data_IF_355930309685
#
_entry.id   IF_355930309685
#
_cell.length_a   1.000
_cell.length_b   1.000
_cell.length_c   1.000
_cell.angle_alpha   90.00
_cell.angle_beta   90.00
_cell.angle_gamma   90.00
#
_symmetry.space_group_name_H-M   'P 1'
#
loop_
_entity.id
_entity.type
_entity.pdbx_description
1 polymer ?
#
# COMPACT_ATOMS: atom_id res chain seq x y z
N UNK A 1 -18.06 -2.43 18.63
CA UNK A 1 -17.25 -3.11 17.38
C UNK A 1 -18.52 -4.24 16.88
N UNK A 2 -18.64 -4.10 15.76
CA UNK A 2 -19.61 -5.20 14.85
C UNK A 2 -18.87 -6.71 15.39
N UNK A 3 -20.29 -7.17 15.70
CA UNK A 3 -19.65 -9.09 15.35
C UNK A 3 -19.04 -9.85 14.68
N UNK A 4 -18.89 -9.47 13.48
CA UNK A 4 -18.38 -9.72 11.94
C UNK A 4 -16.98 -9.54 12.48
N UNK A 5 -16.44 -8.14 12.97
CA UNK A 5 -15.44 -7.40 12.77
C UNK A 5 -14.30 -8.51 14.27
N UNK A 6 -15.03 -9.08 15.22
CA UNK A 6 -14.20 -9.85 16.17
C UNK A 6 -14.35 -10.77 15.47
N UNK A 7 -15.37 -11.89 14.69
CA UNK A 7 -14.70 -13.19 14.41
C UNK A 7 -13.79 -13.60 13.68
N UNK A 8 -13.18 -11.71 12.71
CA UNK A 8 -12.16 -12.18 12.06
C UNK A 8 -10.65 -11.58 12.73
N UNK A 9 -10.80 -10.82 13.83
CA UNK A 9 -9.82 -10.53 14.95
C UNK A 9 -9.48 -11.32 15.49
N UNK A 10 -10.50 -12.41 16.24
CA UNK A 10 -10.09 -14.02 16.80
C UNK A 10 -9.62 -14.84 15.53
N UNK A 11 -9.58 -14.82 14.20
CA UNK A 11 -9.61 -15.74 13.11
C UNK A 11 -7.99 -15.25 13.17
N UNK A 12 -7.68 -14.24 13.61
CA UNK A 12 -6.05 -13.70 12.77
C UNK A 12 -5.50 -14.07 13.99
N UNK A 13 -5.91 -14.19 15.24
CA UNK A 13 -5.46 -14.59 16.42
C UNK A 13 -4.73 -16.05 16.86
N UNK A 14 -5.92 -16.49 16.15
CA UNK A 14 -5.47 -18.12 16.00
C UNK A 14 -4.46 -18.05 14.84
N UNK A 15 -4.57 -17.70 13.72
CA UNK A 15 -3.27 -17.71 12.47
C UNK A 15 -1.96 -17.62 13.14
N UNK A 16 -2.07 -16.64 14.16
CA UNK A 16 -0.83 -15.89 15.11
C UNK A 16 -0.02 -17.10 15.93
N UNK A 17 -1.12 -17.88 16.70
CA UNK A 17 -0.69 -19.30 17.63
C UNK A 17 -0.01 -19.81 16.64
N UNK A 18 -0.88 -20.25 14.98
CA UNK A 18 -0.04 -21.20 14.66
C UNK A 18 0.69 -20.49 13.82
N UNK A 19 1.30 -19.47 13.34
CA UNK A 19 2.48 -19.36 12.95
C UNK A 19 3.77 -18.31 13.28
N UNK A 20 3.41 -17.55 14.47
CA UNK A 20 3.77 -17.11 15.47
C UNK A 20 5.86 -17.82 15.57
N UNK A 21 6.99 -16.67 15.38
CA UNK A 21 8.15 -17.71 15.27
C UNK A 21 8.60 -19.01 14.46
N UNK A 22 8.10 -19.02 13.43
CA UNK A 22 8.19 -20.02 12.29
C UNK A 22 9.39 -19.49 11.49
N UNK A 23 8.82 -18.26 11.12
CA UNK A 23 9.79 -17.31 10.49
C UNK A 23 11.00 -16.42 10.67
N UNK A 24 11.64 -15.62 9.88
CA UNK A 24 13.03 -14.77 10.35
C UNK A 24 12.10 -13.57 11.40
N UNK A 25 10.80 -13.06 10.99
CA UNK A 25 9.96 -12.40 11.61
C UNK A 25 8.56 -12.94 11.07
N UNK A 26 7.86 -12.31 12.27
CA UNK A 26 6.52 -12.79 12.22
C UNK A 26 5.52 -12.40 11.18
N UNK A 27 5.83 -10.94 10.76
CA UNK A 27 5.50 -10.09 9.71
C UNK A 27 5.96 -8.88 8.83
N UNK A 28 6.24 -9.31 8.08
CA UNK A 28 6.24 -8.38 6.83
C UNK A 28 5.27 -7.36 6.45
N UNK A 29 5.32 -6.25 7.19
CA UNK A 29 4.25 -4.98 7.00
C UNK A 29 5.07 -4.17 6.45
N UNK A 30 3.82 -3.47 4.59
CA UNK A 30 4.25 -3.07 3.78
C UNK A 30 3.82 -1.97 4.44
N UNK A 31 5.09 -0.52 4.59
CA UNK A 31 5.21 0.52 5.22
C UNK A 31 5.21 1.66 4.23
N UNK A 32 4.34 2.72 4.47
CA UNK A 32 4.41 3.93 3.22
C UNK A 32 4.63 5.25 4.10
N UNK A 33 5.06 5.19 5.49
CA UNK A 33 5.02 6.60 6.36
C UNK A 33 3.43 7.07 6.52
N UNK A 34 2.38 6.75 6.23
CA UNK A 34 1.22 7.37 5.83
C UNK A 34 0.46 7.01 7.18
N UNK A 35 -0.79 7.33 7.84
CA UNK A 35 -1.52 7.40 8.50
C UNK A 35 -2.21 6.32 8.53
N UNK A 36 -2.24 5.05 7.99
CA UNK A 36 -3.23 3.99 8.23
C UNK A 36 -2.02 2.84 8.40
N UNK A 37 -0.41 2.71 7.34
CA UNK A 37 0.75 2.20 7.06
C UNK A 37 0.89 2.01 8.83
N UNK A 38 1.36 3.48 9.47
CA UNK A 38 2.14 3.36 10.53
C UNK A 38 0.70 2.78 11.50
N UNK A 39 -0.01 3.01 11.96
CA UNK A 39 -1.70 2.89 12.52
C UNK A 39 -0.92 1.00 12.82
N UNK A 40 -1.61 0.59 11.42
CA UNK A 40 -1.40 -0.92 11.49
C UNK A 40 0.23 -1.48 11.72
N UNK A 41 1.21 -1.04 11.40
CA UNK A 41 2.25 -1.29 12.18
C UNK A 41 2.47 -1.28 13.15
N UNK A 42 2.05 -0.10 14.27
CA UNK A 42 1.77 -0.32 15.72
C UNK A 42 0.58 -1.30 16.18
N UNK A 43 -0.39 -1.56 15.49
CA UNK A 43 -1.36 -2.72 15.73
C UNK A 43 -0.71 -3.85 15.81
N UNK A 44 -0.02 -4.62 14.76
CA UNK A 44 0.87 -5.80 14.50
C UNK A 44 2.11 -5.89 15.47
N UNK A 45 2.42 -4.98 16.20
CA UNK A 45 3.46 -4.73 17.17
C UNK A 45 2.70 -4.58 18.37
N UNK A 46 2.12 -3.95 19.10
CA UNK A 46 1.97 -3.31 20.33
C UNK A 46 0.75 -4.28 20.92
N UNK A 47 -0.26 -4.55 19.83
CA UNK A 47 -1.85 -5.33 20.19
C UNK A 47 -1.44 -6.77 20.33
N UNK A 48 -0.83 -7.37 18.98
CA UNK A 48 -0.30 -9.04 18.46
C UNK A 48 0.81 -9.14 18.68
N UNK A 49 1.50 -8.49 19.26
CA UNK A 49 3.32 -8.60 19.63
C UNK A 49 3.89 -9.40 18.89
N UNK A 50 3.58 -8.92 17.35
CA UNK A 50 4.47 -9.60 16.77
C UNK A 50 5.87 -8.46 16.11
N UNK A 51 6.76 -9.86 16.00
CA UNK A 51 8.27 -9.30 15.27
C UNK A 51 7.63 -9.04 13.79
N UNK A 52 8.34 -7.72 13.67
CA UNK A 52 8.29 -7.04 12.49
C UNK A 52 8.98 -6.29 11.70
N UNK A 53 8.95 -6.71 10.13
CA UNK A 53 10.10 -6.36 9.23
C UNK A 53 9.18 -5.19 8.30
N UNK A 54 9.50 -3.94 8.64
CA UNK A 54 8.89 -2.77 7.75
C UNK A 54 9.60 -2.93 7.04
N UNK A 55 8.83 -2.71 5.81
CA UNK A 55 9.13 -2.67 4.39
C UNK A 55 8.68 -1.37 3.62
N UNK A 56 9.70 -0.45 3.00
CA UNK A 56 9.27 1.22 2.39
C UNK A 56 9.29 0.61 0.73
N UNK A 57 9.03 0.97 -0.06
CA UNK A 57 9.61 1.08 -1.11
C UNK A 57 9.46 2.82 -1.48
N UNK A 58 10.57 3.56 -1.62
CA UNK A 58 11.11 4.47 -2.26
C UNK A 58 11.03 4.58 -3.84
N UNK A 59 9.31 5.01 -4.24
CA UNK A 59 9.22 5.09 -5.48
C UNK A 59 9.91 6.73 -5.88
N UNK A 60 10.50 7.33 -5.06
CA UNK A 60 11.25 8.58 -5.19
C UNK A 60 10.50 9.88 -5.12
N UNK A 61 9.18 9.28 -4.74
CA UNK A 61 8.15 10.78 -4.55
C UNK A 61 7.51 10.70 -3.58
N UNK A 62 8.28 10.18 -2.01
CA UNK A 62 8.48 10.37 -0.68
C UNK A 62 7.62 11.57 -0.10
N UNK A 63 7.14 11.97 0.93
CA UNK A 63 6.92 13.48 1.33
C UNK A 63 8.29 12.75 2.32
N UNK A 64 9.25 14.02 2.42
CA UNK A 64 10.22 14.46 3.52
C UNK A 64 9.56 13.83 4.69
N UNK A 65 8.52 14.58 5.22
CA UNK A 65 7.78 14.50 6.64
C UNK A 65 7.88 13.25 6.85
N UNK A 66 7.01 11.97 5.64
CA UNK A 66 6.47 11.10 5.52
C UNK A 66 7.92 9.82 6.39
N UNK A 67 9.34 10.34 4.90
CA UNK A 67 10.35 10.00 5.44
C UNK A 67 10.87 10.11 7.47
N UNK A 68 10.47 11.26 7.32
CA UNK A 68 10.97 11.45 9.06
C UNK A 68 10.59 10.62 9.91
N UNK A 69 9.07 10.45 9.46
CA UNK A 69 7.87 9.38 9.99
C UNK A 69 8.43 8.16 10.44
N UNK A 70 8.55 7.71 9.18
CA UNK A 70 9.25 6.25 9.38
C UNK A 70 10.18 6.36 10.20
N UNK A 71 11.55 6.56 10.18
CA UNK A 71 12.28 6.67 11.00
C UNK A 71 11.92 7.05 12.41
N UNK A 72 11.09 8.16 13.12
CA UNK A 72 10.48 8.25 14.24
C UNK A 72 9.62 6.82 14.84
N UNK A 73 8.75 6.46 14.18
CA UNK A 73 7.78 5.72 14.25
C UNK A 73 8.31 4.01 14.52
N UNK A 74 9.25 4.27 13.74
CA UNK A 74 9.92 2.38 13.79
C UNK A 74 10.76 1.99 15.13
N UNK A 75 11.18 3.08 15.70
CA UNK A 75 12.22 3.52 16.88
C UNK A 75 11.28 3.12 17.84
N UNK A 76 10.17 4.23 17.99
CA UNK A 76 8.99 3.94 18.73
C UNK A 76 8.46 3.05 19.07
N UNK A 77 7.92 1.98 17.85
CA UNK A 77 6.99 1.39 18.06
C UNK A 77 8.13 -0.24 17.97
N UNK A 78 9.45 -0.27 17.76
CA UNK A 78 10.55 -1.62 17.89
C UNK A 78 10.20 -2.40 17.19
N UNK A 79 10.66 -1.82 15.89
CA UNK A 79 10.75 -2.81 14.26
C UNK A 79 11.51 -2.77 13.17
N UNK A 80 12.26 -3.46 13.00
CA UNK A 80 12.92 -3.31 12.06
C UNK A 80 12.56 -2.88 10.61
N UNK A 81 13.18 -2.10 9.97
CA UNK A 81 13.25 -1.18 8.19
C UNK A 81 13.78 -1.37 7.31
N UNK A 82 13.39 -2.15 6.53
CA UNK A 82 14.16 -1.63 5.23
C UNK A 82 13.06 -0.75 4.22
N UNK A 83 14.10 -0.04 3.72
CA UNK A 83 13.79 0.93 2.59
C UNK A 83 14.45 0.44 1.32
N UNK A 84 13.65 0.11 0.62
CA UNK A 84 14.09 -0.69 -0.72
C UNK A 84 13.75 0.69 -1.40
N UNK A 85 14.89 1.14 -1.82
CA UNK A 85 14.85 2.25 -3.56
C UNK A 85 15.11 1.66 -4.42
N UNK A 86 14.41 1.27 -5.32
CA UNK A 86 14.65 1.25 -6.93
C UNK A 86 15.18 2.43 -7.70
N UNK A 87 15.99 2.26 -8.60
CA UNK A 87 16.67 3.34 -9.26
C UNK A 87 15.51 4.13 -10.08
N UNK A 88 15.63 5.56 -9.93
CA UNK A 88 14.86 6.50 -10.31
C UNK A 88 14.68 6.41 -11.75
N UNK A 89 15.58 6.49 -12.45
CA UNK A 89 15.94 6.31 -14.10
C UNK A 89 14.81 5.22 -14.49
N UNK A 90 14.65 4.07 -14.13
CA UNK A 90 13.68 2.93 -14.51
C UNK A 90 12.44 3.53 -14.19
N UNK A 91 11.87 3.87 -12.78
CA UNK A 91 10.99 4.13 -12.07
C UNK A 91 10.33 5.13 -13.15
N UNK A 92 10.91 6.51 -12.96
CA UNK A 92 10.88 7.68 -14.35
C UNK A 92 10.32 7.14 -15.64
N UNK A 93 11.15 5.99 -16.22
CA UNK A 93 11.03 5.25 -17.61
C UNK A 93 9.69 4.64 -17.47
N UNK A 94 9.19 4.21 -16.47
CA UNK A 94 7.88 3.51 -16.10
C UNK A 94 6.47 4.37 -16.07
N UNK A 95 6.47 5.52 -15.20
CA UNK A 95 6.12 6.25 -14.59
C UNK A 95 5.71 7.27 -16.01
N UNK A 96 6.63 7.49 -16.15
CA UNK A 96 6.28 8.78 -17.71
C UNK A 96 5.68 7.99 -18.60
N UNK A 97 5.81 6.88 -18.75
CA UNK A 97 4.93 6.07 -20.19
C UNK A 97 2.96 5.64 -19.17
N UNK A 98 3.36 5.21 -18.45
CA UNK A 98 2.23 5.30 -18.03
C UNK A 98 1.14 6.42 -17.37
N UNK A 99 1.94 7.84 -17.39
CA UNK A 99 1.13 8.97 -17.59
C UNK A 99 0.46 9.28 -19.19
N UNK A 100 1.18 8.85 -19.67
CA UNK A 100 0.93 8.99 -21.66
C UNK A 100 -0.55 7.77 -21.81
N UNK A 101 -0.24 6.31 -21.27
CA UNK A 101 -0.60 5.47 -21.92
C UNK A 101 -1.55 4.48 -20.93
N UNK A 102 -2.55 3.55 -20.90
CA UNK A 102 -2.97 3.01 -20.22
C UNK A 102 -2.38 1.17 -20.45
N UNK A 103 -1.73 0.96 -19.55
CA UNK A 103 -1.16 -0.08 -19.18
C UNK A 103 -1.78 -1.70 -18.83
N UNK A 104 -3.52 -1.17 -18.05
CA UNK A 104 -3.69 -2.17 -17.41
C UNK A 104 -5.37 -2.40 -18.00
N UNK A 105 -5.85 -3.69 -17.67
CA UNK A 105 -6.92 -3.21 -18.42
C UNK A 105 -8.23 -2.56 -17.23
N UNK A 106 -9.52 -2.13 -17.89
CA UNK A 106 -9.87 -1.49 -17.25
C UNK A 106 -10.48 -1.50 -15.80
N UNK A 107 -10.91 -2.28 -15.64
CA UNK A 107 -10.97 -3.40 -14.37
C UNK A 107 -9.79 -3.16 -13.52
N UNK A 108 -8.60 -3.04 -13.63
CA UNK A 108 -7.73 -3.24 -13.00
C UNK A 108 -7.49 -1.29 -12.03
N UNK A 109 -8.15 -0.48 -13.75
CA UNK A 109 -7.96 1.00 -13.13
C UNK A 109 -9.08 1.69 -12.36
N UNK A 110 -10.19 0.66 -11.94
CA UNK A 110 -11.14 1.15 -11.24
C UNK A 110 -10.97 1.89 -10.11
N UNK A 111 -10.05 1.51 -9.19
CA UNK A 111 -9.93 2.00 -8.08
C UNK A 111 -8.34 2.46 -8.05
N UNK A 112 -7.63 2.48 -9.16
CA UNK A 112 -6.16 3.13 -8.98
C UNK A 112 -5.87 3.95 -10.53
N UNK A 113 -5.15 4.91 -10.47
CA UNK A 113 -4.31 5.58 -11.48
C UNK A 113 -3.27 4.20 -12.46
N UNK A 114 -3.15 4.26 -13.36
CA UNK A 114 -1.91 2.89 -14.08
C UNK A 114 -0.58 3.54 -13.78
N UNK A 115 -0.37 4.80 -13.39
CA UNK A 115 0.59 5.44 -12.48
C UNK A 115 0.62 4.38 -10.87
N UNK A 116 -0.20 4.30 -10.43
CA UNK A 116 -0.48 3.99 -9.16
C UNK A 116 -0.74 2.55 -9.14
N UNK A 117 -1.12 1.67 -10.25
CA UNK A 117 -1.00 0.34 -10.44
C UNK A 117 0.27 -0.04 -10.66
N UNK A 118 0.88 0.58 -11.15
CA UNK A 118 2.48 0.49 -11.64
C UNK A 118 3.05 0.55 -10.48
N UNK A 119 3.22 1.35 -9.59
CA UNK A 119 3.88 1.42 -8.68
C UNK A 119 3.31 0.37 -7.27
N UNK A 120 2.27 0.15 -7.21
CA UNK A 120 1.91 -0.82 -6.21
C UNK A 120 2.48 -1.98 -6.67
N UNK A 121 2.59 -2.19 -8.02
CA UNK A 121 2.72 -4.04 -8.55
C UNK A 121 4.13 -4.03 -7.68
N UNK A 122 5.15 -3.14 -7.55
CA UNK A 122 6.44 -3.42 -6.72
C UNK A 122 6.74 -3.01 -5.68
N UNK A 123 5.82 -3.16 -4.88
CA UNK A 123 5.53 -2.94 -3.53
C UNK A 123 5.00 -4.47 -3.47
N UNK A 124 3.71 -4.79 -4.09
CA UNK A 124 3.35 -5.89 -3.91
C UNK A 124 4.28 -7.37 -4.14
N UNK A 125 4.69 -7.52 -5.56
CA UNK A 125 6.01 -8.58 -5.61
C UNK A 125 7.55 -8.29 -5.04
N UNK A 126 8.18 -6.99 -4.33
CA UNK A 126 9.26 -7.12 -3.66
C UNK A 126 8.99 -7.74 -2.16
N UNK A 127 8.05 -7.38 -1.22
CA UNK A 127 7.10 -7.78 -0.75
C UNK A 127 7.13 -9.17 -0.10
N UNK A 128 5.95 -9.69 -1.53
CA UNK A 128 5.76 -11.03 -1.55
C UNK A 128 7.08 -12.02 -1.44
N UNK A 129 8.13 -11.63 -2.75
CA UNK A 129 9.66 -12.18 -2.84
C UNK A 129 10.18 -12.29 -1.40
N UNK A 130 10.21 -10.99 -0.97
CA UNK A 130 11.17 -11.01 0.60
C UNK A 130 10.35 -11.91 1.59
N UNK A 131 8.91 -11.82 1.34
CA UNK A 131 8.47 -12.84 2.68
C UNK A 131 8.48 -14.32 2.23
N UNK A 132 8.68 -15.13 0.55
CA UNK A 132 9.15 -16.00 0.61
C UNK A 132 10.12 -16.64 0.74
N UNK A 133 11.44 -15.63 0.41
CA UNK A 133 12.81 -15.96 0.78
C UNK A 133 12.98 -15.86 2.27
N UNK A 134 12.37 -15.24 2.93
CA UNK A 134 12.92 -14.95 4.47
C UNK A 134 11.93 -15.96 5.29
N UNK A 135 10.92 -16.86 4.57
CA UNK A 135 10.06 -17.60 5.34
C UNK A 135 8.80 -16.75 6.15
N UNK A 136 9.01 -15.59 6.05
CA UNK A 136 7.49 -14.76 6.75
C UNK A 136 6.31 -15.14 6.34
N UNK A 137 5.56 -15.78 7.49
CA UNK A 137 4.32 -16.24 7.61
C UNK A 137 3.28 -14.54 6.86
N UNK A 138 3.29 -13.93 7.28
CA UNK A 138 2.15 -12.77 7.11
C UNK A 138 2.71 -11.54 6.24
N UNK A 139 2.03 -10.74 5.70
CA UNK A 139 2.72 -9.58 4.90
C UNK A 139 1.06 -9.17 5.34
N UNK A 140 1.20 -7.63 6.19
CA UNK A 140 0.54 -6.63 6.60
C UNK A 140 0.25 -5.31 5.55
N UNK A 141 -0.45 -5.46 4.86
CA UNK A 141 -0.80 -3.85 4.62
C UNK A 141 -2.04 -2.74 5.27
N UNK A 142 -1.54 -1.52 5.34
CA UNK A 142 -2.16 -0.72 5.99
C UNK A 142 -2.99 0.07 4.67
N UNK A 143 -4.72 -1.17 4.23
CA UNK A 143 -5.26 -0.52 3.80
C UNK A 143 -6.70 -0.32 4.82
N UNK A 144 -7.48 0.77 4.35
CA UNK A 144 -8.65 1.41 4.92
C UNK A 144 -10.09 0.37 4.75
N UNK A 145 -10.63 0.36 5.53
CA UNK A 145 -12.08 -0.15 5.66
C UNK A 145 -12.52 -0.21 4.08
N UNK A 146 -12.40 0.89 3.16
CA UNK A 146 -13.17 1.10 1.90
C UNK A 146 -12.30 -0.03 0.99
N UNK A 147 -10.84 0.21 1.23
CA UNK A 147 -10.32 -0.85 -0.14
C UNK A 147 -10.02 -2.09 -0.12
N UNK A 148 -10.34 -2.92 1.04
CA UNK A 148 -10.70 -4.17 1.12
C UNK A 148 -11.86 -4.86 2.10
N UNK A 149 -13.28 -5.40 1.26
CA UNK A 149 -13.83 -6.31 2.29
C UNK A 149 -13.42 -6.76 3.18
N UNK A 150 -14.08 -6.76 4.51
CA UNK A 150 -13.68 -7.43 5.73
C UNK A 150 -13.67 -9.46 5.01
N UNK A 151 -14.14 -9.69 4.27
CA UNK A 151 -14.23 -11.35 3.38
C UNK A 151 -12.87 -11.52 3.00
N UNK A 152 -11.98 -10.49 2.72
CA UNK A 152 -10.48 -10.69 1.53
C UNK A 152 -9.62 -10.12 2.64
N UNK A 153 -9.77 -9.71 3.95
CA UNK A 153 -9.12 -9.25 5.06
C UNK A 153 -7.67 -10.10 5.42
N UNK A 154 -8.13 -11.08 5.73
CA UNK A 154 -6.80 -12.01 5.87
C UNK A 154 -7.44 -13.41 4.65
N UNK A 155 -6.46 -13.45 4.02
CA UNK A 155 -6.00 -14.76 2.78
C UNK A 155 -4.77 -15.18 2.25
N UNK A 156 -4.64 -16.26 2.96
CA UNK A 156 -3.36 -17.00 2.15
C UNK A 156 -3.39 -16.85 0.94
N UNK A 157 -2.06 -16.09 0.43
CA UNK A 157 -1.91 -16.22 -0.82
C UNK A 157 -1.26 -17.96 -1.57
N UNK A 158 -2.53 -17.54 -2.84
CA UNK A 158 -2.65 -18.70 -3.74
C UNK A 158 -1.49 -18.95 -4.97
N UNK A 159 0.24 -19.43 -4.92
CA UNK A 159 1.07 -19.33 -5.84
C UNK A 159 0.18 -19.39 -7.57
N UNK A 160 -0.40 -20.06 -8.07
CA UNK A 160 -1.49 -19.94 -9.22
C UNK A 160 -1.90 -18.93 -9.42
N UNK A 161 -2.69 -18.46 -8.77
CA UNK A 161 -3.12 -17.32 -9.00
C UNK A 161 -1.91 -15.80 -8.80
N UNK A 162 -0.99 -15.86 -7.86
CA UNK A 162 -0.48 -14.74 -8.36
C UNK A 162 0.90 -15.00 -9.54
N UNK A 163 1.08 -16.53 -9.65
CA UNK A 163 1.74 -16.36 -11.07
C UNK A 163 0.55 -15.87 -12.14
N UNK A 164 -0.69 -16.31 -12.32
CA UNK A 164 -1.85 -15.42 -13.00
C UNK A 164 -1.97 -14.01 -13.21
N UNK A 165 -1.46 -13.31 -12.05
CA UNK A 165 -2.18 -12.12 -11.79
C UNK A 165 -0.78 -11.29 -12.08
N UNK A 166 0.32 -11.69 -11.54
CA UNK A 166 1.79 -11.21 -11.98
C UNK A 166 1.54 -10.91 -13.56
N UNK A 167 1.34 -12.21 -14.77
CA UNK A 167 1.70 -11.58 -15.77
C UNK A 167 0.98 -10.15 -16.25
N UNK A 168 -0.38 -10.25 -15.66
CA UNK A 168 -0.98 -8.90 -16.14
C UNK A 168 -0.37 -7.81 -15.55
N UNK A 169 0.48 -7.35 -14.71
CA UNK A 169 1.18 -6.70 -14.33
C UNK A 169 3.13 -6.55 -15.26
N UNK A 170 3.60 -7.56 -14.93
CA UNK A 170 4.41 -7.73 -15.31
C UNK A 170 4.72 -7.20 -17.02
N UNK A 171 3.92 -8.06 -17.94
CA UNK A 171 3.92 -8.02 -19.09
C UNK A 171 4.38 -6.76 -19.73
N UNK A 172 3.01 -5.39 -19.11
CA UNK A 172 3.60 -4.31 -19.83
C UNK A 172 4.34 -3.65 -19.61
N UNK A 173 5.09 -3.90 -18.06
CA UNK A 173 5.87 -3.13 -17.40
C UNK A 173 7.13 -3.94 -18.11
N UNK A 174 7.51 -4.99 -18.46
CA UNK A 174 8.68 -5.50 -19.43
C UNK A 174 8.96 -4.92 -21.02
N UNK A 175 7.81 -4.69 -21.10
CA UNK A 175 7.83 -4.09 -22.66
C UNK A 175 8.62 -2.47 -22.69
N UNK A 176 7.88 -2.09 -21.34
CA UNK A 176 8.90 -0.71 -21.39
C UNK A 176 10.12 -0.50 -21.06
N UNK A 177 10.60 -1.54 -20.13
CA UNK A 177 11.99 -1.96 -19.15
C UNK A 177 12.66 -3.27 -19.78
N UNK A 178 12.13 -3.97 -19.74
CA UNK A 178 12.58 -5.15 -20.39
C UNK A 178 13.36 -5.69 -19.00
N UNK A 179 14.28 -6.49 -18.91
CA UNK A 179 15.49 -7.23 -17.69
C UNK A 179 15.37 -6.34 -16.67
N UNK A 180 15.42 -5.40 -16.93
CA UNK A 180 15.54 -4.12 -15.44
C UNK A 180 14.90 -4.43 -14.80
N UNK A 181 13.25 -4.98 -14.69
CA UNK A 181 12.37 -5.27 -14.02
C UNK A 181 12.22 -6.73 -13.28
N UNK A 182 13.20 -7.32 -13.73
CA UNK A 182 13.42 -8.82 -13.28
C UNK A 182 13.17 -9.05 -11.91
N UNK A 183 14.45 -8.19 -11.04
CA UNK A 183 14.84 -8.51 -9.78
C UNK A 183 13.43 -7.93 -8.81
N UNK A 184 12.68 -7.52 -9.00
CA UNK A 184 11.74 -7.33 -8.41
C UNK A 184 10.17 -8.15 -8.46
N UNK A 185 10.40 -9.06 -9.09
CA UNK A 185 9.32 -10.16 -9.37
C UNK A 185 9.59 -10.99 -8.73
N UNK A 186 8.81 -11.95 -8.78
CA UNK A 186 8.90 -13.65 -8.49
C UNK A 186 9.16 -14.54 -9.93
N UNK A 187 10.36 -15.36 -9.58
CA UNK A 187 11.24 -15.83 -10.89
C UNK A 187 10.80 -17.46 -10.90
N UNK A 188 10.70 -18.64 -11.58
CA UNK A 188 10.20 -19.87 -11.22
C UNK A 188 10.52 -20.26 -9.88
N UNK A 189 11.56 -20.37 -9.59
CA UNK A 189 12.03 -20.87 -8.07
C UNK A 189 11.43 -20.90 -7.01
N UNK A 190 10.50 -19.57 -6.86
CA UNK A 190 9.49 -18.94 -5.97
C UNK A 190 8.62 -20.05 -5.87
N UNK A 191 7.93 -20.17 -7.19
CA UNK A 191 6.24 -20.86 -7.08
C UNK A 191 6.71 -22.40 -6.57
N UNK A 192 8.10 -22.94 -6.68
CA UNK A 192 8.04 -24.35 -6.40
C UNK A 192 8.26 -23.86 -4.33
N UNK A 193 8.30 -23.56 -3.72
CA UNK A 193 8.42 -23.16 -2.27
C UNK A 193 6.94 -22.59 -2.48
N UNK A 194 5.93 -23.89 -2.10
CA UNK A 194 4.34 -23.16 -2.36
C UNK A 194 3.77 -23.15 -0.82
N UNK A 195 4.59 -23.56 -0.33
CA UNK A 195 4.61 -23.34 1.59
C UNK A 195 4.76 -22.06 2.14
N UNK A 196 5.63 -21.62 1.53
CA UNK A 196 6.71 -20.51 1.62
C UNK A 196 5.71 -18.87 1.51
N UNK A 197 4.32 -19.47 0.60
CA UNK A 197 3.54 -18.09 0.12
C UNK A 197 2.97 -17.59 1.36
N UNK A 198 2.98 -16.10 1.71
CA UNK A 198 2.28 -15.83 3.08
C UNK A 198 0.60 -15.40 3.15
N UNK A 199 0.22 -15.45 4.29
CA UNK A 199 -1.28 -14.52 4.40
C UNK A 199 -1.11 -13.12 4.16
N UNK A 200 -1.74 -12.53 3.28
CA UNK A 200 -2.30 -11.16 3.51
C UNK A 200 -3.17 -10.69 4.81
N UNK A 201 -2.65 -9.48 5.14
CA UNK A 201 -3.34 -9.19 6.14
C UNK A 201 -4.00 -7.77 5.78
N UNK A 202 -4.79 -7.40 6.10
CA UNK A 202 -5.68 -6.23 6.15
C UNK A 202 -6.07 -5.72 7.31
N UNK A 203 -5.38 -5.31 8.54
CA UNK A 203 -6.27 -5.28 9.84
C UNK A 203 -7.08 -4.60 10.17
N UNK A 204 -7.31 -2.96 9.51
CA UNK A 204 -7.95 -2.04 9.44
C UNK A 204 -9.21 -2.34 9.31
N UNK A 205 -9.63 -3.23 8.12
CA UNK A 205 -11.13 -3.87 7.76
C UNK A 205 -11.66 -4.71 8.87
N UNK A 206 -10.87 -5.11 9.95
CA UNK A 206 -11.67 -5.95 10.68
C UNK A 206 -11.58 -5.46 12.34
N UNK A 207 -10.64 -4.21 12.58
CA UNK A 207 -10.43 -3.39 13.63
C UNK A 207 -11.01 -2.11 13.44
N UNK A 208 -11.23 -1.61 14.69
CA UNK A 208 -12.27 -0.49 14.99
C UNK A 208 -11.24 1.14 13.96
N UNK A 209 -11.85 1.30 13.28
CA UNK A 209 -11.18 2.25 12.52
C UNK A 209 -12.10 3.83 12.39
N UNK A 210 -11.07 5.12 13.25
CA UNK A 210 -11.52 6.38 13.89
C UNK A 210 -10.42 6.92 13.62
N UNK A 211 -10.29 7.95 12.44
CA UNK A 211 -9.04 9.10 11.80
C UNK A 211 -8.68 9.72 13.37
N UNK A 212 -10.05 10.17 14.13
CA UNK A 212 -9.37 10.79 15.63
C UNK A 212 -8.58 10.31 16.36
N UNK A 213 -9.06 8.65 16.84
CA UNK A 213 -8.38 7.44 16.95
C UNK A 213 -7.02 7.58 17.01
N UNK A 214 -6.82 7.22 15.62
CA UNK A 214 -5.78 7.31 14.75
C UNK A 214 -4.39 8.03 14.77
N UNK A 215 -5.12 9.57 15.08
CA UNK A 215 -4.07 10.67 14.76
C UNK A 215 -4.00 10.93 16.09
N UNK A 216 -4.55 10.48 17.54
CA UNK A 216 -4.20 10.51 18.93
C UNK A 216 -2.76 9.55 19.03
N UNK A 217 -3.05 8.19 18.64
CA UNK A 217 -2.24 7.11 18.97
C UNK A 217 -0.93 7.66 17.99
N UNK A 218 -1.20 8.28 16.98
CA UNK A 218 -0.22 8.46 16.08
C UNK A 218 0.89 9.71 16.59
N UNK A 219 0.28 10.59 17.17
CA UNK A 219 0.83 12.09 17.98
C UNK A 219 2.19 11.03 19.49
N UNK A 220 1.44 9.85 19.78
CA UNK A 220 2.72 9.64 20.82
C UNK A 220 3.49 8.88 20.44
N UNK A 221 3.30 8.60 19.03
CA UNK A 221 4.52 8.11 18.04
C UNK A 221 5.80 9.08 17.46
N UNK A 222 5.36 10.36 17.76
CA UNK A 222 6.02 11.27 17.17
C UNK A 222 5.84 11.61 15.75
N UNK A 223 4.49 10.58 15.00
CA UNK A 223 4.33 11.05 14.02
C UNK A 223 3.47 12.33 13.57
N UNK A 224 3.98 13.17 12.39
CA UNK A 224 3.32 14.34 12.27
C UNK A 224 2.73 14.29 10.42
N UNK A 225 1.58 14.66 10.52
CA UNK A 225 1.14 15.06 9.26
C UNK A 225 1.50 15.66 8.30
N UNK A 226 2.07 14.69 6.93
CA UNK A 226 2.44 15.70 6.34
C UNK A 226 1.65 17.10 5.51
N UNK A 227 1.82 18.03 5.01
CA UNK A 227 1.34 19.23 4.71
C UNK A 227 1.21 19.65 2.81
N UNK A 228 2.46 18.75 2.48
CA UNK A 228 2.80 18.64 1.30
C UNK A 228 1.95 17.88 0.04
N UNK A 229 0.92 16.84 0.51
CA UNK A 229 0.29 15.45 0.15
C UNK A 229 -1.29 16.57 -0.61
N UNK A 230 -1.75 15.40 -1.03
CA UNK A 230 -2.93 15.62 -0.87
C UNK A 230 -4.12 15.21 -0.40
N UNK A 231 -5.17 15.33 -0.48
CA UNK A 231 -6.34 14.73 0.56
C UNK A 231 -6.27 13.39 0.89
N UNK A 232 -6.61 12.63 0.06
CA UNK A 232 -6.12 11.28 0.09
C UNK A 232 -4.53 10.29 0.06
N UNK A 233 -3.92 10.82 0.23
CA UNK A 233 -2.71 10.52 0.64
C UNK A 233 -1.76 11.23 1.86
N UNK A 234 -1.10 10.56 2.57
CA UNK A 234 -0.51 11.09 4.07
C UNK A 234 0.92 10.52 3.44
N UNK A 235 1.38 10.42 2.69
CA UNK A 235 2.92 9.96 1.63
C UNK A 235 3.55 10.05 0.78
N UNK A 236 2.80 10.16 -0.01
CA UNK A 236 3.02 9.86 -1.47
C UNK A 236 2.85 11.83 -2.19
N UNK A 237 3.84 12.40 -2.72
CA UNK A 237 3.68 13.30 -4.01
C UNK A 237 3.65 13.00 -5.26
N UNK A 238 3.61 11.72 -5.73
CA UNK A 238 3.27 11.74 -7.09
C UNK A 238 1.65 11.48 -6.91
N UNK A 239 0.65 11.05 -6.16
CA UNK A 239 -0.76 10.40 -6.23
C UNK A 239 -1.77 11.84 -6.59
N UNK A 240 -1.29 12.92 -6.30
CA UNK A 240 -1.89 13.97 -7.24
C UNK A 240 -1.83 13.74 -8.30
N UNK A 241 -0.96 13.60 -9.02
CA UNK A 241 -0.85 14.20 -10.54
C UNK A 241 -0.91 12.53 -11.12
N UNK A 242 -0.95 11.34 -10.50
CA UNK A 242 -1.47 10.56 -10.99
C UNK A 242 -3.40 10.30 -11.30
N UNK A 243 -3.89 10.73 -10.16
CA UNK A 243 -5.06 10.78 -10.10
C UNK A 243 -5.75 12.17 -11.03
N UNK A 244 -5.17 12.95 -11.04
CA UNK A 244 -5.32 14.17 -12.10
C UNK A 244 -5.43 13.43 -13.67
N UNK A 245 -4.03 12.67 -14.14
CA UNK A 245 -4.45 11.90 -15.11
C UNK A 245 -5.64 10.88 -15.37
N UNK A 246 -5.68 10.12 -14.12
CA UNK A 246 -6.49 9.22 -14.19
C UNK A 246 -8.52 9.56 -14.51
N UNK A 247 -8.63 11.32 -13.96
CA UNK A 247 -9.75 11.78 -13.68
C UNK A 247 -10.27 12.50 -15.11
N UNK A 248 -8.87 12.66 -15.60
CA UNK A 248 -8.96 13.62 -17.38
C UNK A 248 -8.96 12.42 -18.42
N UNK A 249 -9.08 11.25 -17.78
CA UNK A 249 -9.29 10.48 -18.83
C UNK A 249 -10.54 9.37 -18.26
N UNK A 250 -10.71 9.21 -17.44
CA UNK A 250 -12.12 8.56 -17.12
C UNK A 250 -13.44 9.24 -16.28
N UNK A 251 -13.01 10.85 -16.07
CA UNK A 251 -13.95 11.14 -15.60
C UNK A 251 -14.68 10.87 -14.35
N UNK A 252 -13.56 10.40 -13.62
CA UNK A 252 -14.15 10.23 -12.24
C UNK A 252 -12.67 10.38 -11.43
N UNK A 253 -12.05 10.43 -9.79
CA UNK A 253 -11.38 9.91 -9.06
C UNK A 253 -10.78 8.66 -8.66
N UNK A 254 -10.05 8.21 -8.64
CA UNK A 254 -10.20 6.78 -8.59
C UNK A 254 -10.36 6.19 -6.72
N UNK A 255 -9.83 7.34 -6.58
CA UNK A 255 -10.82 6.95 -4.49
C UNK A 255 -12.69 6.93 -4.34
N UNK A 256 -13.12 7.51 -5.42
CA UNK A 256 -14.77 7.31 -5.60
C UNK A 256 -15.31 6.16 -4.92
N UNK A 257 -14.10 4.79 -5.32
CA UNK A 257 -14.91 3.70 -4.53
C UNK A 257 -14.53 3.11 -3.03
N UNK A 258 -13.54 3.86 -3.18
CA UNK A 258 -12.84 3.77 -1.57
C UNK A 258 -13.39 4.69 -0.68
N UNK A 259 -14.18 5.87 -1.13
CA UNK A 259 -14.95 6.83 0.10
C UNK A 259 -16.39 6.71 0.07
N UNK A 260 -16.97 6.08 -0.70
CA UNK A 260 -18.18 5.29 -0.76
C UNK A 260 -18.57 4.40 0.05
N UNK A 261 -17.26 3.19 0.15
CA UNK A 261 -17.16 2.30 1.01
C UNK A 261 -17.19 2.73 2.73
N UNK A 262 -16.54 3.54 2.39
CA UNK A 262 -15.87 3.83 3.77
C UNK A 262 -17.36 4.80 4.76
N UNK A 263 -18.36 5.59 3.25
CA UNK A 263 -19.52 5.94 3.68
C UNK A 263 -20.34 5.03 3.95
N UNK A 264 -20.90 3.30 3.25
CA UNK A 264 -21.24 2.25 3.30
C UNK A 264 -21.08 1.63 5.19
N UNK A 265 -19.92 2.05 5.55
CA UNK A 265 -19.32 0.92 6.77
C UNK A 265 -19.91 2.13 7.56
N UNK A 266 -20.29 3.13 7.66
CA UNK A 266 -20.70 4.37 8.47
C UNK A 266 -19.31 5.05 9.36
N UNK A 267 -17.70 4.50 8.15
CA UNK A 267 -16.88 4.82 9.08
C UNK A 267 -16.74 6.48 8.87
N UNK A 268 -17.45 7.28 8.00
CA UNK A 268 -17.55 8.87 7.56
C UNK A 268 -18.88 8.98 7.32
N UNK A 269 -19.12 10.16 6.79
CA UNK A 269 -20.23 10.66 6.26
C UNK A 269 -20.44 10.94 5.40
N UNK A 270 -21.37 11.35 4.51
CA UNK A 270 -21.43 11.45 2.80
C UNK A 270 -20.93 12.72 2.56
N UNK A 271 -21.19 13.46 3.86
CA UNK A 271 -20.90 15.37 3.65
C UNK A 271 -19.17 15.13 3.70
N UNK A 272 -18.58 14.36 4.57
CA UNK A 272 -17.09 14.76 4.77
C UNK A 272 -16.69 13.92 3.75
N UNK A 273 -17.32 12.30 2.98
CA UNK A 273 -16.66 11.77 1.59
C UNK A 273 -16.15 13.01 0.73
N UNK A 274 -17.59 13.53 0.66
CA UNK A 274 -17.55 14.96 -0.84
C UNK A 274 -16.67 15.88 -0.47
N UNK A 275 -16.47 16.12 0.28
CA UNK A 275 -15.28 17.16 0.75
C UNK A 275 -13.65 16.95 0.17
N UNK A 276 -13.39 15.49 0.37
CA UNK A 276 -12.49 14.60 -0.18
C UNK A 276 -11.58 15.19 -1.88
N UNK A 277 -12.92 15.62 -2.26
CA UNK A 277 -12.99 15.75 -3.78
C UNK A 277 -13.03 16.96 -4.19
N UNK A 278 -13.33 18.00 -3.13
CA UNK A 278 -13.91 18.98 -3.42
C UNK A 278 -12.21 19.95 -3.04
N UNK A 279 -11.61 19.34 -2.63
CA UNK A 279 -10.16 20.03 -2.37
C UNK A 279 -9.55 20.51 -3.39
N UNK A 280 -9.27 21.52 -3.42
CA UNK A 280 -8.02 21.44 -5.24
C UNK A 280 -6.82 21.02 -4.45
N UNK A 281 -6.53 20.45 -6.12
CA UNK A 281 -5.88 19.57 -6.47
C UNK A 281 -4.14 20.27 -5.88
N UNK A 282 -3.33 19.74 -5.23
CA UNK A 282 -1.81 20.72 -5.06
C UNK A 282 -0.94 20.87 -6.15
N UNK A 283 -1.46 21.79 -6.44
CA UNK A 283 -0.53 22.50 -7.93
C UNK A 283 0.69 22.27 -7.75
N UNK A 284 1.63 22.74 -6.77
CA UNK A 284 3.04 22.45 -6.69
C UNK A 284 3.29 21.23 -6.80
N UNK A 285 3.12 20.17 -6.26
CA UNK A 285 2.84 18.59 -5.93
C UNK A 285 3.05 18.11 -7.22
N UNK A 286 1.77 18.91 -8.35
CA UNK A 286 1.56 18.07 -9.94
C UNK A 286 2.57 18.39 -10.70
N UNK A 287 3.29 19.52 -10.85
CA UNK A 287 4.00 20.48 -11.39
C UNK A 287 5.72 19.19 -11.07
N UNK A 288 5.84 19.12 -9.54
CA UNK A 288 6.85 18.72 -9.50
C UNK A 288 7.05 17.06 -9.88
N UNK A 289 5.94 16.70 -9.84
CA UNK A 289 5.89 15.15 -10.14
C UNK A 289 5.87 14.98 -11.43
N UNK A 290 5.06 15.93 -12.78
CA UNK A 290 5.21 16.39 -14.20
C UNK A 290 6.51 16.60 -14.52
N UNK A 291 7.24 17.62 -13.73
CA UNK A 291 8.45 18.09 -14.64
C UNK A 291 9.96 16.43 -13.83
N UNK A 292 9.51 16.20 -12.60
CA UNK A 292 10.16 14.86 -12.53
C UNK A 292 10.11 14.10 -13.52
N UNK A 293 8.87 13.41 -13.79
CA UNK A 293 8.92 12.44 -14.94
C UNK A 293 9.11 12.86 -16.29
N UNK A 294 9.46 14.43 -16.82
CA UNK A 294 9.21 14.66 -18.14
C UNK A 294 8.22 14.82 -18.99
N UNK A 295 7.22 15.27 -18.35
CA UNK A 295 5.83 15.32 -18.38
C UNK A 295 5.12 16.64 -18.26
N UNK A 296 4.61 17.11 -19.44
CA UNK A 296 3.75 18.63 -19.64
C UNK A 296 2.55 18.10 -18.96
N UNK A 297 2.01 19.22 -17.78
CA UNK A 297 1.30 19.28 -16.96
C UNK A 297 -0.24 19.75 -17.77
#
# INVERSE_FOLDING_TARGET
MNEQKKEYDEKFISLINGHKGKGTYDCLMCYSGGKDSTYTLDMLRNRYGLSILAVTFDNGFISPVAMENMRKVVENVGADHIIFKVRFDLLKKIFSTAAKTELYPKKTLERASTICTSCISFVKFITLKMAIEKRIPFIGYGWSPGQAPIQSSIMKTNPSLIKMTQKIVYDPLYKIAGDDIRPYFLEPRHFEEKDAFPYNIHPLAFLEYSEDKIFARMKELDWQKPEDTDANSTNCLLNAFANQLHEKTYGYNPYVWEIANMVREGVMTREEGMEKFKKVSPVEQINMAAERLGCTT
#
